data_IF_681787913212
#
_entry.id   IF_681787913212
#
_cell.length_a   1.000
_cell.length_b   1.000
_cell.length_c   1.000
_cell.angle_alpha   90.00
_cell.angle_beta   90.00
_cell.angle_gamma   90.00
#
_symmetry.space_group_name_H-M   'P 1'
#
loop_
_entity.id
_entity.type
_entity.pdbx_description
1 polymer ?
#
# COMPACT_ATOMS: atom_id res chain seq x y z
N UNK A 1 22.47 5.86 21.52
CA UNK A 1 22.86 6.37 20.53
C UNK A 1 23.54 7.24 20.20
N UNK A 2 25.29 7.16 19.90
CA UNK A 2 25.63 5.79 19.98
C UNK A 2 26.88 6.59 20.08
N UNK A 3 27.98 5.60 20.82
CA UNK A 3 29.32 5.60 20.93
C UNK A 3 30.12 4.92 19.60
N UNK A 4 31.25 5.71 18.78
CA UNK A 4 31.81 5.22 17.63
C UNK A 4 32.75 4.10 18.20
N UNK A 5 32.50 3.14 18.68
CA UNK A 5 33.61 1.74 19.28
C UNK A 5 33.53 0.51 18.38
N UNK A 6 33.89 0.17 17.10
CA UNK A 6 33.94 -0.74 16.79
C UNK A 6 35.07 -2.27 17.42
N UNK A 7 34.05 -3.05 18.06
CA UNK A 7 34.50 -4.17 18.57
C UNK A 7 34.68 -5.38 17.50
N UNK A 8 35.71 -6.66 17.57
CA UNK A 8 35.98 -7.34 16.79
C UNK A 8 34.81 -8.54 16.67
N UNK A 9 33.85 -8.22 17.76
CA UNK A 9 32.90 -9.16 18.28
C UNK A 9 31.92 -9.00 19.04
N UNK A 10 30.38 -9.32 18.55
CA UNK A 10 29.59 -8.75 19.21
C UNK A 10 28.66 -10.24 19.95
N UNK A 11 28.25 -10.05 21.20
CA UNK A 11 27.42 -10.98 21.83
C UNK A 11 26.06 -10.65 21.73
N UNK A 12 25.26 -11.18 21.60
CA UNK A 12 23.23 -10.43 21.87
C UNK A 12 23.32 -11.83 23.03
N UNK A 13 22.68 -11.41 24.28
CA UNK A 13 22.10 -12.35 25.32
C UNK A 13 20.73 -12.87 24.85
N UNK A 14 20.06 -11.33 24.38
CA UNK A 14 18.47 -12.03 24.24
C UNK A 14 18.24 -11.26 22.73
N UNK A 15 17.66 -12.12 22.11
CA UNK A 15 17.31 -11.60 20.33
C UNK A 15 15.73 -10.75 20.65
N UNK A 16 15.15 -10.47 22.02
CA UNK A 16 13.84 -10.02 22.39
C UNK A 16 13.88 -8.43 23.24
N UNK A 17 13.43 -7.54 22.78
CA UNK A 17 13.83 -6.31 23.48
C UNK A 17 12.42 -5.82 23.88
N UNK A 18 12.04 -5.28 25.45
CA UNK A 18 11.36 -4.84 26.22
C UNK A 18 11.06 -2.90 25.32
N UNK A 19 10.53 -2.71 24.83
CA UNK A 19 9.53 -1.23 24.67
C UNK A 19 8.85 -0.47 25.41
N UNK A 20 8.80 -0.72 26.76
CA UNK A 20 8.13 -0.12 27.81
C UNK A 20 6.86 -0.59 27.85
N UNK A 21 6.05 -1.14 26.88
CA UNK A 21 4.46 -1.53 26.24
C UNK A 21 4.94 -3.05 26.57
N UNK A 22 5.60 -3.71 25.81
CA UNK A 22 5.65 -4.94 25.34
C UNK A 22 7.07 -5.60 25.25
N UNK A 23 7.47 -7.03 25.39
CA UNK A 23 8.51 -7.74 24.75
C UNK A 23 8.50 -8.03 23.90
N UNK A 24 9.16 -7.13 22.30
CA UNK A 24 8.83 -8.10 21.30
C UNK A 24 10.33 -8.45 21.11
N UNK A 25 10.18 -9.04 19.66
CA UNK A 25 11.53 -9.36 19.03
C UNK A 25 11.87 -7.90 18.34
N UNK A 26 13.46 -8.24 18.15
CA UNK A 26 14.49 -7.04 17.76
C UNK A 26 13.98 -6.85 16.02
N UNK A 27 13.77 -5.60 16.13
CA UNK A 27 13.73 -5.08 14.63
C UNK A 27 14.74 -5.63 13.71
N UNK A 28 14.77 -5.49 12.18
CA UNK A 28 15.77 -6.02 11.77
C UNK A 28 16.82 -4.73 11.68
N UNK A 29 16.37 -3.35 11.67
CA UNK A 29 17.10 -2.18 11.53
C UNK A 29 17.76 -2.64 12.88
N UNK A 30 17.58 -2.71 14.07
CA UNK A 30 18.01 -2.51 15.08
C UNK A 30 19.62 -3.61 15.15
N UNK A 31 18.76 -4.75 14.39
CA UNK A 31 19.90 -5.90 14.55
C UNK A 31 21.10 -5.51 13.75
N UNK A 32 20.66 -5.06 12.46
CA UNK A 32 22.23 -4.23 11.71
C UNK A 32 22.86 -3.11 12.23
N UNK A 33 22.28 -2.34 12.90
CA UNK A 33 22.84 -1.45 13.92
C UNK A 33 23.71 -1.68 15.00
N UNK A 34 23.25 -2.96 15.78
CA UNK A 34 24.13 -3.62 16.48
C UNK A 34 25.35 -4.32 15.74
N UNK A 35 24.77 -5.13 15.45
CA UNK A 35 25.68 -6.03 14.27
C UNK A 35 26.72 -5.22 13.54
N UNK A 36 26.34 -4.09 12.74
CA UNK A 36 27.22 -3.39 12.29
C UNK A 36 28.41 -2.63 12.99
N UNK A 37 28.45 -2.96 14.11
CA UNK A 37 29.62 -2.82 15.29
C UNK A 37 30.64 -3.77 15.08
N UNK A 38 30.47 -4.76 14.96
CA UNK A 38 31.47 -6.09 15.13
C UNK A 38 32.31 -6.25 13.79
N UNK A 39 33.69 -6.67 14.12
CA UNK A 39 34.93 -5.89 12.68
C UNK A 39 35.45 -4.86 12.54
N UNK A 40 36.66 -4.64 12.88
CA UNK A 40 37.25 -3.10 12.65
C UNK A 40 38.18 -3.60 11.35
N UNK A 41 37.77 -1.94 10.83
CA UNK A 41 38.06 -1.82 9.66
C UNK A 41 39.70 -1.95 9.25
N UNK A 42 40.45 -3.04 8.48
CA UNK A 42 41.89 -3.30 8.71
C UNK A 42 42.58 -3.79 9.79
N UNK A 43 41.57 -4.24 10.57
CA UNK A 43 42.70 -5.16 11.69
C UNK A 43 41.67 -6.52 11.44
N UNK A 44 40.53 -6.42 11.29
CA UNK A 44 39.70 -7.62 11.98
C UNK A 44 39.19 -8.22 9.89
N UNK A 45 39.04 -9.72 9.56
CA UNK A 45 39.10 -9.86 8.36
C UNK A 45 37.53 -10.02 8.46
N UNK A 46 36.78 -10.45 9.83
CA UNK A 46 35.42 -10.29 9.72
C UNK A 46 34.98 -10.20 10.76
N UNK A 47 33.91 -9.77 10.81
CA UNK A 47 32.80 -9.32 12.39
C UNK A 47 32.33 -10.54 13.01
N UNK A 48 32.66 -10.82 13.71
CA UNK A 48 32.05 -12.18 14.43
C UNK A 48 30.82 -11.52 15.60
N UNK A 49 29.44 -12.44 15.03
CA UNK A 49 28.31 -12.16 15.87
C UNK A 49 27.59 -13.15 16.33
N UNK A 50 27.44 -13.45 18.26
CA UNK A 50 27.28 -14.50 18.57
C UNK A 50 25.77 -14.03 19.03
N UNK A 51 24.84 -14.97 19.08
CA UNK A 51 23.27 -15.25 19.99
C UNK A 51 23.21 -16.27 20.51
N UNK A 52 23.18 -15.58 22.37
CA UNK A 52 23.53 -16.36 23.16
C UNK A 52 22.20 -16.98 23.40
N UNK A 53 21.89 -18.39 23.28
CA UNK A 53 20.25 -19.10 23.63
C UNK A 53 20.46 -20.00 24.85
N UNK A 54 19.92 -19.05 25.90
CA UNK A 54 19.85 -19.17 27.41
C UNK A 54 18.60 -20.24 27.59
N UNK A 55 17.30 -20.28 26.95
CA UNK A 55 16.26 -21.11 27.26
C UNK A 55 16.54 -22.25 25.85
N UNK A 56 14.70 -21.75 25.72
CA UNK A 56 14.92 -22.37 23.87
C UNK A 56 15.51 -22.30 22.88
N UNK A 57 15.92 -23.05 21.88
CA UNK A 57 16.15 -22.57 20.76
C UNK A 57 14.87 -21.82 19.85
N UNK A 58 15.52 -20.31 19.70
CA UNK A 58 14.18 -19.42 18.52
C UNK A 58 14.27 -20.14 17.37
N UNK A 59 12.81 -20.21 17.05
CA UNK A 59 12.57 -20.31 15.64
C UNK A 59 13.32 -19.96 14.36
N UNK A 60 13.76 -20.53 13.26
CA UNK A 60 14.71 -20.25 12.31
C UNK A 60 13.60 -19.46 11.71
N UNK A 61 12.66 -19.59 11.75
CA UNK A 61 11.60 -18.02 10.80
C UNK A 61 11.97 -17.00 11.49
N UNK A 62 11.55 -16.46 12.68
CA UNK A 62 12.32 -15.41 13.58
C UNK A 62 13.53 -15.07 13.56
N UNK A 63 14.25 -16.26 13.58
CA UNK A 63 15.55 -15.47 12.91
C UNK A 63 15.96 -15.28 11.80
N UNK A 64 15.08 -15.84 10.82
CA UNK A 64 15.77 -15.25 9.36
C UNK A 64 14.69 -13.91 9.44
N UNK A 65 13.92 -13.92 10.02
CA UNK A 65 13.14 -12.42 9.88
C UNK A 65 13.76 -11.31 10.47
N UNK A 66 14.34 -11.30 11.62
CA UNK A 66 15.47 -10.35 11.75
C UNK A 66 16.84 -10.22 11.23
N UNK A 67 17.39 -11.56 10.61
CA UNK A 67 18.69 -11.12 9.99
C UNK A 67 18.60 -11.34 8.65
N UNK A 68 17.22 -11.42 7.71
CA UNK A 68 17.47 -11.45 6.63
C UNK A 68 16.00 -9.91 6.34
N UNK A 69 15.51 -9.83 6.73
CA UNK A 69 13.84 -9.18 7.10
C UNK A 69 14.25 -7.38 6.45
N UNK A 70 13.64 -7.05 6.00
CA UNK A 70 13.65 -6.03 5.13
C UNK A 70 13.62 -4.89 6.62
N UNK A 71 14.85 -3.77 6.17
CA UNK A 71 15.03 -3.06 6.87
C UNK A 71 13.77 -1.74 7.31
N UNK A 72 13.29 -1.57 8.81
CA UNK A 72 12.40 -0.42 8.52
C UNK A 72 12.23 0.90 8.08
N UNK A 73 11.15 1.22 6.96
CA UNK A 73 11.30 2.35 6.44
C UNK A 73 11.41 3.34 7.49
N UNK A 74 11.85 4.79 7.11
CA UNK A 74 11.99 5.86 7.76
C UNK A 74 10.55 6.65 7.68
N UNK A 75 10.34 6.58 8.60
CA UNK A 75 9.16 7.16 9.04
C UNK A 75 9.13 8.53 9.50
N UNK A 76 8.36 9.82 9.22
CA UNK A 76 7.97 10.97 10.15
C UNK A 76 7.71 11.05 11.14
N UNK A 77 8.71 11.75 12.10
CA UNK A 77 8.46 11.51 13.71
C UNK A 77 8.07 13.32 13.42
N UNK A 78 7.47 14.06 12.74
CA UNK A 78 6.83 15.11 12.75
C UNK A 78 5.72 15.14 13.72
N UNK A 79 5.46 15.60 14.55
CA UNK A 79 4.39 16.34 15.48
C UNK A 79 4.31 17.71 16.15
N UNK A 80 2.77 18.24 15.60
CA UNK A 80 3.05 19.56 15.72
C UNK A 80 2.53 19.89 17.47
N UNK A 81 3.45 19.99 17.97
CA UNK A 81 3.20 21.04 19.85
C UNK A 81 2.75 22.32 19.91
N UNK A 82 2.51 22.41 20.74
CA UNK A 82 2.05 23.84 20.69
C UNK A 82 2.98 24.69 21.28
N UNK A 83 4.39 24.29 21.57
CA UNK A 83 5.58 25.03 21.63
C UNK A 83 5.80 25.65 20.35
N UNK A 84 5.81 24.80 19.06
CA UNK A 84 6.02 24.71 17.65
C UNK A 84 5.49 25.74 16.53
N UNK A 85 3.90 25.75 17.28
CA UNK A 85 2.95 26.96 16.99
C UNK A 85 2.88 28.13 17.72
N UNK A 86 3.56 28.36 18.98
CA UNK A 86 3.29 29.39 19.49
C UNK A 86 4.95 30.01 18.74
N UNK A 87 5.90 29.41 18.74
CA UNK A 87 7.10 30.11 18.31
C UNK A 87 6.81 30.39 16.66
N UNK A 88 6.08 29.62 15.94
CA UNK A 88 5.63 30.29 14.26
C UNK A 88 4.68 31.62 14.55
N UNK A 89 3.76 31.79 15.90
CA UNK A 89 2.87 32.56 15.92
C UNK A 89 4.02 34.15 16.07
N UNK A 90 4.70 33.99 16.55
CA UNK A 90 5.90 34.59 17.18
C UNK A 90 6.56 35.52 15.84
N UNK A 91 7.22 34.35 14.63
CA UNK A 91 7.89 34.80 13.92
C UNK A 91 6.54 34.73 12.53
N UNK A 92 6.43 36.08 12.46
CA UNK A 92 5.35 36.45 11.53
C UNK A 92 5.48 36.09 9.41
N UNK A 93 7.23 35.99 9.50
CA UNK A 93 7.29 35.05 8.25
C UNK A 93 7.14 33.62 7.93
N UNK A 94 6.75 32.69 8.51
CA UNK A 94 6.56 31.45 8.08
C UNK A 94 4.96 31.07 8.75
N UNK A 95 3.87 30.65 7.75
CA UNK A 95 2.61 29.84 8.22
C UNK A 95 3.10 28.92 8.59
N UNK A 96 2.03 28.25 9.56
CA UNK A 96 2.04 26.98 10.04
C UNK A 96 1.75 26.04 8.61
N UNK A 97 0.96 26.46 7.73
CA UNK A 97 0.60 25.46 6.82
C UNK A 97 1.91 25.76 5.82
N UNK A 98 2.46 26.00 5.15
CA UNK A 98 3.66 26.35 4.81
C UNK A 98 4.55 25.43 5.67
N UNK A 99 4.57 25.30 6.80
CA UNK A 99 5.85 24.13 7.22
C UNK A 99 5.28 22.89 7.27
N UNK A 100 3.75 22.50 7.35
CA UNK A 100 3.34 21.40 7.11
C UNK A 100 3.35 21.10 5.94
N UNK A 101 3.56 22.03 5.04
CA UNK A 101 3.59 21.20 3.55
C UNK A 101 4.99 20.45 3.35
N UNK A 102 5.94 20.90 4.10
CA UNK A 102 7.40 21.02 3.70
C UNK A 102 7.81 20.06 4.70
N UNK A 103 6.86 19.18 5.55
CA UNK A 103 7.66 18.14 6.51
C UNK A 103 7.45 16.87 6.09
N UNK A 104 8.57 15.74 6.15
CA UNK A 104 8.35 14.66 5.49
C UNK A 104 7.28 13.77 5.70
N UNK A 105 6.56 14.06 6.29
CA UNK A 105 5.19 13.11 6.38
C UNK A 105 4.45 13.62 5.05
N UNK A 106 4.38 14.54 4.50
CA UNK A 106 3.67 15.51 2.91
C UNK A 106 4.85 14.70 1.81
N UNK A 107 6.20 14.54 1.81
CA UNK A 107 6.71 14.13 0.92
C UNK A 107 6.28 12.99 0.12
N UNK A 108 6.04 11.99 0.92
CA UNK A 108 5.26 10.95 0.22
C UNK A 108 3.87 11.01 -0.81
N UNK A 109 3.09 11.86 0.03
CA UNK A 109 1.85 12.57 -0.59
C UNK A 109 2.10 13.05 -1.60
N UNK A 110 2.95 14.12 -1.75
CA UNK A 110 3.50 14.45 -2.52
C UNK A 110 4.17 13.87 -4.14
N UNK A 111 4.59 13.01 -3.69
CA UNK A 111 5.16 11.97 -4.65
C UNK A 111 4.44 11.27 -5.37
N UNK A 112 3.21 10.90 -4.54
CA UNK A 112 1.83 10.03 -5.04
C UNK A 112 1.32 10.80 -5.80
N UNK A 113 0.70 12.57 -5.29
CA UNK A 113 -0.04 13.07 -6.60
C UNK A 113 0.69 13.57 -7.63
N UNK A 114 2.11 13.63 -8.20
CA UNK A 114 2.19 13.49 -9.47
C UNK A 114 2.30 12.30 -10.22
N UNK A 115 2.20 11.29 -9.87
CA UNK A 115 1.94 9.97 -10.33
C UNK A 115 0.69 9.90 -10.57
N UNK A 116 0.12 10.58 -9.55
CA UNK A 116 -1.63 10.52 -9.98
C UNK A 116 -2.24 11.54 -10.91
N UNK A 117 -1.47 12.52 -11.12
CA UNK A 117 -1.72 13.79 -12.14
C UNK A 117 -1.48 12.71 -13.78
N UNK A 118 -0.52 12.42 -13.61
CA UNK A 118 -0.04 11.27 -14.97
C UNK A 118 -0.67 10.68 -15.13
N UNK A 119 -1.55 9.50 -14.37
CA UNK A 119 -2.35 8.52 -14.39
C UNK A 119 -3.88 9.30 -14.70
N UNK A 120 -4.10 10.24 -14.25
CA UNK A 120 -5.73 10.64 -14.60
C UNK A 120 -5.43 11.75 -16.12
N UNK A 121 -4.19 12.22 -16.81
CA UNK A 121 -4.00 12.55 -17.76
C UNK A 121 -3.88 11.70 -18.85
N UNK A 122 -3.76 10.52 -18.60
CA UNK A 122 -4.04 9.29 -19.29
C UNK A 122 -5.22 8.96 -19.51
N UNK A 123 -6.18 8.90 -18.46
CA UNK A 123 -7.40 8.19 -18.27
C UNK A 123 -7.97 9.20 -19.04
N UNK A 124 -7.84 10.70 -19.18
CA UNK A 124 -8.85 11.84 -19.65
C UNK A 124 -8.55 11.80 -21.41
N UNK A 125 -7.38 11.52 -21.55
CA UNK A 125 -7.01 11.18 -23.04
C UNK A 125 -7.12 10.10 -23.79
N UNK A 126 -7.78 9.12 -22.85
CA UNK A 126 -8.29 7.90 -23.30
C UNK A 126 -9.43 8.12 -23.32
N UNK A 127 -10.35 8.99 -22.41
CA UNK A 127 -12.07 9.20 -22.41
C UNK A 127 -12.25 10.04 -23.76
N UNK A 128 -11.40 10.84 -24.24
CA UNK A 128 -11.61 12.10 -25.39
C UNK A 128 -11.17 11.15 -26.45
N UNK A 129 -10.54 9.46 -26.48
CA UNK A 129 -10.01 9.35 -27.61
C UNK A 129 -11.52 8.47 -28.16
N UNK A 130 -12.20 8.51 -27.40
CA UNK A 130 -13.55 6.98 -27.42
C UNK A 130 -14.38 8.08 -28.48
N UNK A 131 -14.90 7.22 -29.99
CA UNK A 131 -16.12 8.20 -30.65
C UNK A 131 -17.04 8.10 -29.42
N UNK A 132 -17.53 9.64 -29.59
CA UNK A 132 -18.97 9.69 -28.67
C UNK A 132 -19.93 9.22 -29.90
N UNK A 133 -20.16 7.57 -29.81
CA UNK A 133 -21.36 6.90 -30.76
C UNK A 133 -22.28 6.94 -29.24
N UNK A 134 -22.83 7.74 -29.68
CA UNK A 134 -24.56 7.49 -29.08
C UNK A 134 -25.43 9.30 -29.70
N UNK A 135 -26.40 9.10 -30.88
CA UNK A 135 -27.05 10.10 -31.59
C UNK A 135 -27.89 10.12 -30.52
N UNK A 136 -28.07 9.41 -29.03
CA UNK A 136 -28.93 10.07 -28.15
C UNK A 136 -29.09 10.48 -27.37
N UNK A 137 -29.73 11.75 -27.71
CA UNK A 137 -30.19 13.06 -26.75
C UNK A 137 -30.47 13.26 -25.76
N UNK A 138 -30.74 11.73 -25.47
CA UNK A 138 -31.45 11.60 -23.85
C UNK A 138 -30.42 11.12 -22.83
N UNK A 139 -30.89 11.70 -21.58
CA UNK A 139 -29.48 11.58 -20.47
C UNK A 139 -28.92 10.11 -19.76
N UNK A 140 -28.04 9.92 -20.88
CA UNK A 140 -27.46 8.94 -20.80
C UNK A 140 -26.73 8.67 -19.66
N UNK A 141 -26.26 9.68 -18.98
CA UNK A 141 -25.74 9.93 -17.61
C UNK A 141 -26.74 9.71 -16.35
N UNK A 142 -28.26 10.36 -16.58
CA UNK A 142 -28.59 9.62 -15.79
C UNK A 142 -29.45 7.97 -15.88
N UNK A 143 -29.43 7.49 -16.72
CA UNK A 143 -29.21 6.41 -16.86
C UNK A 143 -28.17 5.51 -16.26
N UNK A 144 -27.32 5.61 -16.37
CA UNK A 144 -26.06 5.27 -15.88
C UNK A 144 -26.16 5.49 -14.56
N UNK A 145 -26.42 6.44 -14.00
CA UNK A 145 -26.58 6.85 -12.22
C UNK A 145 -27.47 5.73 -12.07
N UNK A 146 -28.54 5.69 -12.86
CA UNK A 146 -29.92 4.95 -11.66
C UNK A 146 -29.58 3.31 -12.00
N UNK A 147 -28.62 2.87 -12.79
CA UNK A 147 -28.20 1.51 -12.71
C UNK A 147 -26.98 1.19 -11.86
N UNK A 148 -26.29 2.13 -11.45
CA UNK A 148 -25.25 2.03 -10.48
C UNK A 148 -26.18 1.97 -9.12
N UNK A 149 -26.99 2.91 -8.98
CA UNK A 149 -27.80 3.32 -7.64
C UNK A 149 -28.20 1.32 -7.72
N UNK A 150 -28.96 0.87 -8.84
CA UNK A 150 -29.88 -0.54 -8.43
C UNK A 150 -28.52 -0.95 -8.15
N UNK A 151 -27.34 -1.14 -8.88
CA UNK A 151 -26.56 -2.47 -8.87
C UNK A 151 -25.83 -2.52 -7.28
N UNK A 152 -25.83 -1.27 -6.57
CA UNK A 152 -25.13 -0.47 -5.31
C UNK A 152 -26.70 -1.34 -4.46
N UNK A 153 -27.80 -1.02 -4.26
CA UNK A 153 -28.56 -1.69 -3.93
C UNK A 153 -29.40 -3.43 -3.98
N UNK A 154 -28.68 -3.42 -4.90
CA UNK A 154 -28.76 -4.74 -5.15
C UNK A 154 -27.27 -5.90 -4.39
N UNK A 155 -26.49 -5.29 -4.38
CA UNK A 155 -25.32 -5.40 -3.86
C UNK A 155 -25.50 -5.75 -1.99
N UNK A 156 -26.66 -4.60 -1.68
CA UNK A 156 -26.44 -4.40 -0.51
C UNK A 156 -27.32 -5.85 -0.23
N UNK A 157 -28.70 -5.81 -0.74
CA UNK A 157 -30.12 -6.66 -0.54
C UNK A 157 -29.03 -7.90 -0.64
N UNK A 158 -28.05 -8.41 -1.20
CA UNK A 158 -27.58 -9.98 -1.80
C UNK A 158 -26.90 -10.43 -0.25
N UNK A 159 -26.14 -9.32 0.57
CA UNK A 159 -25.04 -9.21 1.35
C UNK A 159 -26.02 -9.90 2.72
N UNK A 160 -27.12 -8.97 2.69
CA UNK A 160 -28.47 -9.69 3.77
C UNK A 160 -28.92 -11.44 3.22
N UNK A 161 -28.79 -11.61 4.73
CA UNK A 161 -28.43 -13.64 4.79
C UNK A 161 -30.52 -13.78 4.88
N UNK A 162 -30.96 -12.70 5.30
CA UNK A 162 -32.74 -12.76 5.34
C UNK A 162 -33.18 -13.15 4.02
N UNK A 163 -33.01 -12.78 3.19
CA UNK A 163 -33.34 -13.15 2.08
C UNK A 163 -33.27 -14.14 1.26
N UNK A 164 -32.27 -14.76 1.40
CA UNK A 164 -31.77 -16.25 0.77
C UNK A 164 -33.01 -17.22 0.65
N UNK A 165 -33.92 -16.99 1.25
CA UNK A 165 -35.62 -18.08 1.77
C UNK A 165 -36.35 -17.69 0.53
N UNK A 166 -36.53 -16.48 -0.17
CA UNK A 166 -37.45 -16.55 -1.27
C UNK A 166 -37.50 -16.36 -2.86
N UNK A 167 -36.52 -16.46 -3.14
CA UNK A 167 -35.75 -17.10 -4.47
C UNK A 167 -35.08 -18.32 -4.82
N UNK A 168 -36.21 -19.36 -4.42
CA UNK A 168 -35.98 -20.62 -5.01
C UNK A 168 -37.13 -21.11 -5.64
N UNK A 169 -38.36 -20.66 -5.96
CA UNK A 169 -39.13 -20.65 -7.13
C UNK A 169 -39.47 -19.72 -7.95
N UNK A 170 -38.70 -20.01 -8.82
CA UNK A 170 -38.58 -19.52 -10.40
C UNK A 170 -37.48 -19.49 -11.16
N UNK A 171 -36.82 -21.18 -11.50
CA UNK A 171 -36.33 -21.57 -12.77
C UNK A 171 -37.00 -20.64 -13.85
N UNK A 172 -35.83 -20.15 -14.41
CA UNK A 172 -35.39 -19.72 -16.08
C UNK A 172 -34.01 -19.96 -16.01
N UNK A 173 -33.91 -20.81 -16.63
CA UNK A 173 -32.61 -21.31 -17.05
C UNK A 173 -32.28 -20.62 -18.19
N UNK A 174 -31.02 -20.44 -18.39
CA UNK A 174 -30.12 -19.80 -19.60
C UNK A 174 -30.56 -21.07 -20.23
N UNK A 175 -31.60 -21.22 -21.70
CA UNK A 175 -31.23 -22.04 -22.43
C UNK A 175 -30.41 -21.85 -23.65
N UNK A 176 -29.24 -22.53 -23.97
CA UNK A 176 -28.71 -22.12 -25.24
C UNK A 176 -29.10 -21.49 -26.48
N UNK A 177 -28.64 -20.79 -27.01
CA UNK A 177 -28.78 -20.12 -28.33
C UNK A 177 -27.40 -20.08 -29.03
N UNK A 178 -26.55 -21.27 -29.47
CA UNK A 178 -25.55 -21.17 -30.28
C UNK A 178 -26.59 -20.93 -31.58
N UNK A 179 -26.73 -19.85 -31.44
CA UNK A 179 -27.74 -19.29 -33.76
C UNK A 179 -26.49 -18.88 -34.37
N UNK A 180 -26.01 -19.26 -35.28
CA UNK A 180 -25.14 -19.13 -36.31
C UNK A 180 -26.29 -18.22 -36.91
N UNK A 181 -25.25 -17.14 -37.63
CA UNK A 181 -26.50 -16.15 -38.00
C UNK A 181 -25.06 -16.00 -39.35
N UNK A 182 -25.26 -16.40 -40.57
CA UNK A 182 -25.21 -16.89 -41.88
C UNK A 182 -25.76 -15.87 -42.53
N UNK A 183 -24.90 -14.74 -43.03
CA UNK A 183 -24.98 -13.64 -44.22
C UNK A 183 -25.54 -14.59 -45.27
N UNK A 184 -26.63 -13.96 -45.78
CA UNK A 184 -26.87 -14.54 -47.16
C UNK A 184 -26.42 -13.18 -47.76
N UNK A 185 -25.73 -13.89 -49.53
CA UNK A 185 -25.42 -13.23 -50.79
C UNK A 185 -24.81 -12.09 -50.94
N UNK A 186 -23.39 -12.37 -51.42
CA UNK A 186 -23.12 -11.46 -52.65
C UNK A 186 -22.01 -12.79 -53.30
N UNK A 187 -22.38 -13.35 -54.09
CA UNK A 187 -21.46 -14.21 -54.96
C UNK A 187 -22.54 -13.32 -56.29
N UNK A 188 -21.03 -12.59 -56.75
CA UNK A 188 -20.86 -12.77 -58.38
C UNK A 188 -20.15 -11.57 -58.98
N UNK A 189 -18.84 -11.57 -59.75
CA UNK A 189 -18.60 -11.04 -60.73
C UNK A 189 -16.95 -11.36 -60.56
N UNK A 190 -16.78 -12.59 -61.88
CA UNK A 190 -15.95 -12.97 -62.52
C UNK A 190 -15.22 -12.02 -63.34
N UNK A 191 -13.87 -13.15 -63.35
CA UNK A 191 -12.91 -12.72 -64.58
C UNK A 191 -11.45 -11.91 -63.88
#
# INVERSE_FOLDING_TARGET
MGVYMPARLVIFDSIRKHDGKELRDLLPSEYIQMTGSAGRRGLDVTGTVIILCKGDVPEMADLRKIMLGKTTLLQSQFRLTYSIILNLMRVEQIRVEDMMKLSFSEYNTQKDVQRHQVELKGVTEKLAALPMVLDYSGDLEAYYDACEEYYGLRAEVHVSPALRFFTEDSDVTPTDTEGIVSWPGDTDRHE
#
